data_IF_835122030758
#
_entry.id   IF_835122030758
#
_cell.length_a   1.000
_cell.length_b   1.000
_cell.length_c   1.000
_cell.angle_alpha   90.00
_cell.angle_beta   90.00
_cell.angle_gamma   90.00
#
_symmetry.space_group_name_H-M   'P 1'
#
loop_
_entity.id
_entity.type
_entity.pdbx_description
1 polymer ?
#
# COMPACT_ATOMS: atom_id res chain seq x y z
N UNK A 1 0.58 3.79 -28.76
CA UNK A 1 -0.41 4.34 -27.67
C UNK A 1 0.61 5.67 -28.96
N UNK A 2 0.01 6.59 -29.41
CA UNK A 2 0.21 7.81 -29.98
C UNK A 2 0.34 8.47 -28.40
N UNK A 3 2.05 8.71 -27.61
CA UNK A 3 1.70 9.46 -26.42
C UNK A 3 0.73 11.33 -26.81
N UNK A 4 0.02 11.54 -26.51
CA UNK A 4 -0.08 13.09 -26.07
C UNK A 4 1.05 13.93 -26.55
N UNK A 5 2.04 13.62 -25.29
CA UNK A 5 3.20 13.95 -25.14
C UNK A 5 4.47 13.28 -25.73
N UNK A 6 5.42 14.61 -25.18
CA UNK A 6 6.60 13.91 -25.94
C UNK A 6 7.56 13.61 -24.73
N UNK A 7 7.58 14.08 -23.55
CA UNK A 7 7.89 13.89 -22.24
C UNK A 7 7.06 13.89 -21.21
N UNK A 8 6.96 12.35 -20.76
CA UNK A 8 6.33 12.35 -19.36
C UNK A 8 6.85 11.07 -19.06
N UNK A 9 7.12 10.69 -17.91
CA UNK A 9 7.28 10.14 -16.71
C UNK A 9 6.73 9.75 -15.53
N UNK A 10 6.16 8.74 -15.58
CA UNK A 10 5.25 8.81 -14.08
C UNK A 10 5.64 7.49 -13.46
N UNK A 11 4.60 7.56 -12.48
CA UNK A 11 4.12 6.29 -11.50
C UNK A 11 2.36 6.26 -11.04
N UNK A 12 2.55 5.27 -10.62
CA UNK A 12 0.95 4.88 -10.48
C UNK A 12 1.08 4.43 -8.82
N UNK A 13 -0.30 4.52 -8.01
CA UNK A 13 -0.34 4.56 -6.63
C UNK A 13 -0.01 3.00 -6.39
N UNK A 14 -0.81 2.05 -7.46
CA UNK A 14 -1.05 0.38 -7.20
C UNK A 14 0.50 0.17 -7.56
N UNK A 15 1.75 0.82 -8.19
CA UNK A 15 3.02 0.03 -8.45
C UNK A 15 4.88 0.85 -7.36
N UNK A 16 3.95 1.05 -6.29
CA UNK A 16 4.84 2.05 -5.49
C UNK A 16 4.83 1.17 -4.19
N UNK A 17 6.18 0.77 -3.86
CA UNK A 17 6.23 0.21 -2.24
C UNK A 17 5.44 1.02 -1.00
N UNK A 18 4.95 0.42 -0.43
CA UNK A 18 4.78 0.63 0.70
C UNK A 18 4.11 0.11 2.00
N UNK A 19 4.04 0.47 3.23
CA UNK A 19 3.78 -1.19 4.34
C UNK A 19 2.64 -1.58 3.84
N UNK A 20 2.38 -2.67 4.37
CA UNK A 20 2.22 -3.82 4.23
C UNK A 20 0.37 -3.82 4.44
N UNK A 21 0.55 -3.09 5.72
CA UNK A 21 -0.41 -2.61 7.05
C UNK A 21 -1.07 -0.97 6.70
N UNK A 22 -2.20 -0.79 6.34
CA UNK A 22 -3.15 0.50 6.79
C UNK A 22 -2.47 0.77 8.38
N UNK A 23 -2.73 -0.13 9.12
CA UNK A 23 -2.47 0.58 10.32
C UNK A 23 -1.44 -0.64 11.47
N UNK A 24 -0.38 -0.18 12.45
CA UNK A 24 0.38 -1.17 13.20
C UNK A 24 0.37 -0.86 14.44
N UNK A 25 0.20 -1.58 15.79
CA UNK A 25 0.03 -1.33 16.96
C UNK A 25 1.54 -1.12 16.83
N UNK A 26 2.37 -0.16 17.73
CA UNK A 26 3.81 0.19 17.71
C UNK A 26 4.57 -0.97 18.76
N UNK A 27 3.79 -1.77 19.36
CA UNK A 27 4.28 -3.15 20.03
C UNK A 27 4.39 -3.98 18.53
N UNK A 28 3.84 -3.93 17.17
CA UNK A 28 4.58 -5.06 16.14
C UNK A 28 5.34 -4.23 15.34
N UNK A 29 6.15 -2.91 15.96
CA UNK A 29 7.34 -2.43 14.99
C UNK A 29 8.57 -1.87 16.27
N UNK A 30 8.78 -3.34 16.83
CA UNK A 30 9.93 -3.10 17.43
C UNK A 30 11.07 -3.03 17.03
N UNK A 31 11.37 -3.35 15.79
CA UNK A 31 12.29 -4.08 15.41
C UNK A 31 12.48 -3.94 13.73
N UNK A 32 13.46 -3.67 12.99
CA UNK A 32 13.80 -3.54 11.88
C UNK A 32 12.59 -5.20 11.12
N UNK A 33 13.26 -5.78 11.97
CA UNK A 33 12.05 -7.68 11.65
C UNK A 33 11.11 -7.73 11.81
N UNK A 34 10.21 -6.90 12.73
CA UNK A 34 9.22 -6.65 13.32
C UNK A 34 8.37 -6.08 11.79
N UNK A 35 8.92 -5.21 11.59
CA UNK A 35 8.25 -3.99 10.51
C UNK A 35 9.16 -3.04 9.90
N UNK A 36 8.72 -3.30 8.56
CA UNK A 36 9.90 -2.00 7.49
C UNK A 36 8.86 -1.81 6.41
N UNK A 37 9.30 -0.84 5.59
CA UNK A 37 8.81 -0.72 4.42
C UNK A 37 9.45 -0.90 3.35
N UNK A 38 8.95 -1.72 1.94
CA UNK A 38 9.82 -1.89 1.01
C UNK A 38 9.93 -0.51 0.36
N UNK A 39 11.11 0.07 0.01
CA UNK A 39 11.23 1.51 -0.84
C UNK A 39 10.96 1.42 -2.57
N UNK A 40 9.97 1.21 -3.71
CA UNK A 40 9.93 1.46 -4.41
C UNK A 40 9.43 1.76 -5.58
N UNK A 41 9.43 1.96 -6.82
CA UNK A 41 8.71 2.58 -7.47
C UNK A 41 8.64 1.59 -8.67
N UNK A 42 8.01 1.48 -9.86
CA UNK A 42 7.84 1.03 -11.45
C UNK A 42 7.80 2.46 -12.21
N UNK A 43 8.73 3.28 -12.43
CA UNK A 43 8.34 4.19 -13.02
C UNK A 43 7.93 3.99 -14.64
N UNK A 44 6.68 4.81 -15.08
CA UNK A 44 6.71 4.26 -16.98
C UNK A 44 7.15 5.38 -17.63
N UNK A 45 7.58 5.44 -18.65
CA UNK A 45 7.98 6.28 -19.76
C UNK A 45 6.62 6.23 -20.51
N UNK A 46 5.57 7.45 -20.28
CA UNK A 46 4.23 7.52 -20.97
C UNK A 46 4.32 8.41 -22.62
N UNK A 47 5.34 9.32 -22.44
CA UNK A 47 6.14 9.94 -23.57
C UNK A 47 6.05 8.75 -25.12
N UNK A 48 6.43 9.98 -25.94
CA UNK A 48 6.63 9.20 -27.29
C UNK A 48 8.91 9.60 -27.20
N UNK A 49 9.01 10.39 -26.57
CA UNK A 49 10.25 10.56 -26.56
C UNK A 49 11.24 9.73 -25.35
N UNK A 50 12.44 9.18 -25.53
CA UNK A 50 12.93 8.49 -24.76
C UNK A 50 13.46 9.41 -23.42
N UNK A 51 12.96 9.05 -22.16
CA UNK A 51 13.55 10.00 -20.94
C UNK A 51 14.56 9.47 -20.26
N UNK A 52 15.97 10.18 -20.47
CA UNK A 52 17.03 10.06 -19.88
C UNK A 52 17.23 10.75 -18.68
N UNK A 53 18.33 10.44 -17.94
CA UNK A 53 18.22 10.38 -16.52
C UNK A 53 17.45 10.44 -15.63
N UNK A 54 16.58 9.56 -15.69
CA UNK A 54 15.19 9.31 -14.82
C UNK A 54 15.60 8.90 -13.51
N UNK A 55 15.43 9.41 -12.27
CA UNK A 55 15.62 9.07 -10.85
C UNK A 55 14.41 8.90 -9.82
N UNK A 56 14.30 8.66 -9.22
CA UNK A 56 13.45 8.71 -7.97
C UNK A 56 14.22 9.22 -6.40
N UNK A 57 13.11 9.98 -5.99
CA UNK A 57 13.70 10.23 -4.71
C UNK A 57 12.11 10.21 -3.69
N UNK A 58 12.52 9.94 -2.36
CA UNK A 58 11.52 9.11 -1.92
C UNK A 58 11.80 9.69 -0.09
N UNK A 59 10.57 10.33 -0.04
CA UNK A 59 10.62 11.02 1.07
C UNK A 59 9.41 9.84 1.91
N UNK A 60 10.07 10.49 3.61
CA UNK A 60 8.88 9.86 4.49
C UNK A 60 8.42 10.86 5.67
N UNK A 61 7.72 11.32 5.45
CA UNK A 61 7.11 12.42 7.07
C UNK A 61 6.41 11.63 7.60
N UNK A 62 6.62 11.54 8.92
CA UNK A 62 6.27 11.44 10.45
C UNK A 62 5.18 12.40 11.29
N UNK A 63 4.12 12.27 11.05
CA UNK A 63 3.15 13.53 11.44
C UNK A 63 3.92 15.21 10.89
N UNK A 64 4.51 15.17 9.76
CA UNK A 64 5.43 16.57 8.81
C UNK A 64 6.90 16.82 9.29
N UNK A 65 6.99 15.68 9.84
CA UNK A 65 8.73 15.64 10.33
C UNK A 65 9.48 14.95 9.81
N UNK A 66 10.38 15.13 8.54
CA UNK A 66 11.21 14.05 7.34
C UNK A 66 11.85 12.66 8.42
N UNK A 67 11.63 12.02 8.06
CA UNK A 67 12.20 10.62 8.72
C UNK A 67 13.07 9.70 7.99
N UNK A 68 12.52 10.20 6.69
CA UNK A 68 13.55 9.12 5.39
C UNK A 68 13.54 10.15 4.74
N UNK A 69 14.62 10.32 3.56
CA UNK A 69 15.03 11.06 2.36
C UNK A 69 15.76 10.24 1.59
N UNK A 70 15.60 9.70 0.69
CA UNK A 70 16.63 8.78 -0.23
C UNK A 70 16.31 8.56 -1.31
N UNK A 71 17.67 8.83 -2.71
CA UNK A 71 17.10 9.26 -4.07
C UNK A 71 18.33 8.36 -4.82
N UNK A 72 17.63 7.65 -5.77
CA UNK A 72 18.02 6.84 -6.59
C UNK A 72 19.81 6.84 -6.89
N UNK A 73 20.68 6.17 -6.79
CA UNK A 73 22.14 6.81 -6.99
C UNK A 73 22.89 6.22 -8.25
N UNK A 74 21.84 6.05 -9.26
CA UNK A 74 22.02 6.11 -10.42
C UNK A 74 20.75 6.68 -11.57
N UNK A 75 20.90 7.53 -12.19
CA UNK A 75 20.20 7.39 -13.71
C UNK A 75 20.05 6.74 -14.45
N UNK A 76 18.62 6.39 -14.83
CA UNK A 76 18.76 5.49 -15.97
C UNK A 76 17.70 6.49 -17.20
N UNK A 77 18.10 5.50 -18.21
CA UNK A 77 17.47 6.18 -19.72
C UNK A 77 15.94 4.37 -19.58
N UNK A 78 14.80 5.43 -19.57
CA UNK A 78 13.63 4.47 -20.30
C UNK A 78 12.72 5.17 -21.45
N UNK A 79 12.79 3.81 -22.54
CA UNK A 79 12.61 4.03 -24.09
C UNK A 79 11.11 4.70 -23.66
N UNK A 80 9.98 4.99 -25.05
CA UNK A 80 8.91 5.05 -24.75
C UNK A 80 8.09 4.02 -24.70
N UNK A 81 6.81 3.71 -23.68
CA UNK A 81 6.08 3.03 -23.62
C UNK A 81 6.90 1.73 -22.56
N UNK A 82 7.86 2.02 -22.37
CA UNK A 82 8.80 0.61 -21.42
C UNK A 82 8.68 1.23 -20.01
N UNK A 83 8.95 0.75 -18.90
CA UNK A 83 9.12 0.91 -17.86
C UNK A 83 10.11 0.34 -16.80
N UNK A 84 10.71 0.95 -15.78
CA UNK A 84 11.75 0.68 -15.05
C UNK A 84 11.31 0.31 -13.36
N UNK A 85 11.87 -0.77 -12.82
CA UNK A 85 11.53 -0.79 -11.14
C UNK A 85 12.98 0.04 -10.34
N UNK A 86 12.51 1.11 -10.23
CA UNK A 86 13.89 1.69 -8.90
C UNK A 86 13.29 0.98 -7.33
N UNK A 87 14.56 0.49 -6.87
CA UNK A 87 14.45 0.14 -5.48
C UNK A 87 15.25 0.65 -4.49
N UNK A 88 14.83 1.71 -3.12
CA UNK A 88 15.94 2.50 -2.73
C UNK A 88 15.75 1.70 -1.22
N UNK A 89 17.05 1.87 -0.75
CA UNK A 89 16.82 1.22 0.34
C UNK A 89 15.65 1.00 1.18
N UNK A 90 15.29 -0.10 1.96
CA UNK A 90 14.16 -0.24 3.13
C UNK A 90 13.87 0.78 4.21
N UNK A 91 13.27 1.41 4.25
CA UNK A 91 12.55 2.19 5.43
C UNK A 91 12.70 0.84 6.59
N UNK A 92 13.17 1.37 7.96
CA UNK A 92 13.41 0.87 8.60
C UNK A 92 13.70 0.83 10.35
N UNK A 93 12.98 1.04 11.14
CA UNK A 93 13.60 1.70 12.48
C UNK A 93 12.97 0.68 13.49
N UNK A 94 14.23 1.03 15.00
CA UNK A 94 14.41 0.25 16.08
C UNK A 94 13.40 0.75 16.92
N UNK A 95 12.00 0.73 17.09
CA UNK A 95 11.05 1.35 17.71
C UNK A 95 10.17 2.48 16.36
N UNK A 96 9.17 2.11 15.92
CA UNK A 96 9.29 3.29 15.33
C UNK A 96 7.95 4.13 16.26
N UNK A 97 8.17 5.04 16.34
CA UNK A 97 6.74 6.13 17.08
C UNK A 97 5.95 6.23 16.35
N UNK A 98 4.74 6.00 17.32
CA UNK A 98 3.33 6.82 16.65
C UNK A 98 3.68 7.96 15.91
N UNK A 99 2.72 7.48 15.36
CA UNK A 99 1.75 8.97 14.25
C UNK A 99 1.73 7.97 12.58
N UNK A 100 1.36 9.24 11.89
CA UNK A 100 0.82 9.60 10.92
C UNK A 100 2.10 9.54 9.71
N UNK A 101 2.39 8.49 8.87
CA UNK A 101 3.49 8.23 7.86
C UNK A 101 2.74 8.40 6.88
N UNK A 102 3.38 9.34 6.13
CA UNK A 102 3.49 9.30 4.68
C UNK A 102 4.44 9.32 3.90
N UNK A 103 4.40 8.48 2.58
CA UNK A 103 5.80 8.33 1.98
C UNK A 103 5.47 8.80 0.45
N UNK A 104 6.21 9.70 -0.16
CA UNK A 104 6.25 10.81 -1.33
C UNK A 104 7.02 10.04 -2.44
N UNK A 105 7.05 9.65 -2.94
CA UNK A 105 7.66 9.47 -4.35
C UNK A 105 7.86 10.61 -5.34
N UNK A 106 8.86 11.11 -5.71
CA UNK A 106 9.25 12.12 -6.44
C UNK A 106 9.61 11.73 -7.91
N UNK A 107 9.39 11.24 -8.89
CA UNK A 107 10.21 11.07 -10.20
C UNK A 107 10.37 12.58 -10.90
N UNK A 108 11.71 12.26 -11.51
CA UNK A 108 12.30 13.42 -12.83
C UNK A 108 13.31 12.85 -13.42
N UNK A 109 13.26 13.92 -14.56
CA UNK A 109 13.96 12.48 -15.57
C UNK A 109 14.56 14.14 -16.39
N UNK A 110 15.49 14.25 -17.58
CA UNK A 110 15.80 15.44 -18.27
C UNK A 110 14.84 15.98 -18.92
N UNK A 111 14.71 16.81 -18.97
CA UNK A 111 14.03 17.70 -19.93
C UNK A 111 12.70 18.09 -19.32
N UNK A 112 11.48 18.85 -19.97
CA UNK A 112 10.07 19.21 -19.17
C UNK A 112 9.01 18.09 -19.09
N UNK A 113 8.94 17.76 -18.28
CA UNK A 113 7.43 17.13 -18.32
C UNK A 113 6.13 17.78 -18.49
N UNK A 114 5.79 16.57 -19.67
CA UNK A 114 4.74 17.58 -19.80
C UNK A 114 3.09 17.35 -19.10
N UNK A 115 3.42 16.69 -18.13
CA UNK A 115 2.17 16.12 -16.89
C UNK A 115 2.62 15.43 -15.69
N UNK A 116 3.03 16.71 -15.27
CA UNK A 116 3.39 16.91 -13.65
C UNK A 116 2.47 16.25 -12.37
N UNK A 117 1.61 15.72 -12.30
CA UNK A 117 0.25 15.55 -11.64
C UNK A 117 0.86 13.84 -11.42
N UNK A 118 1.61 12.56 -12.61
CA UNK A 118 2.01 11.31 -12.26
C UNK A 118 3.38 11.20 -11.63
N UNK A 119 4.49 12.66 -12.03
CA UNK A 119 5.85 12.57 -11.28
C UNK A 119 5.51 12.76 -9.58
N UNK A 120 4.66 13.02 -8.59
CA UNK A 120 4.47 12.50 -7.76
C UNK A 120 3.45 11.59 -6.95
N UNK A 121 4.01 10.56 -6.62
CA UNK A 121 3.07 9.38 -5.79
C UNK A 121 2.86 9.34 -4.57
N UNK A 122 1.62 9.35 -3.96
CA UNK A 122 1.99 9.22 -1.92
C UNK A 122 0.97 7.91 -1.77
N UNK A 123 1.70 6.96 -0.52
CA UNK A 123 0.93 6.34 -0.02
C UNK A 123 1.27 6.52 1.61
N UNK A 124 0.17 6.11 2.56
CA UNK A 124 0.50 6.40 4.00
C UNK A 124 0.11 5.09 4.55
N UNK A 125 0.54 5.04 6.21
CA UNK A 125 0.44 4.14 7.10
C UNK A 125 0.60 4.87 8.43
N UNK A 126 0.10 3.68 9.22
CA UNK A 126 0.08 4.45 10.93
C UNK A 126 0.11 3.97 11.83
N UNK A 127 1.33 4.46 12.11
CA UNK A 127 1.82 3.99 14.01
C UNK A 127 0.97 4.07 14.51
N UNK A 128 0.10 3.46 15.87
CA UNK A 128 -0.81 3.59 17.14
C UNK A 128 -0.36 2.64 18.27
N UNK A 129 -0.48 3.48 19.18
CA UNK A 129 -0.40 3.07 20.29
C UNK A 129 -1.76 2.62 21.20
N UNK A 130 -2.97 2.30 20.48
CA UNK A 130 -4.41 1.67 21.07
C UNK A 130 -4.52 0.66 20.41
N UNK A 131 -3.74 -0.52 20.16
CA UNK A 131 -3.55 -1.75 19.88
C UNK A 131 -4.48 -1.93 18.20
N UNK A 132 -4.38 -0.78 17.38
CA UNK A 132 -5.32 -0.93 15.91
C UNK A 132 -4.15 -1.77 14.99
N UNK A 133 -4.46 -3.07 14.73
CA UNK A 133 -3.95 -3.25 13.43
C UNK A 133 -5.05 -3.23 11.70
N UNK A 134 -4.86 -2.88 10.92
CA UNK A 134 -5.52 -3.02 9.79
C UNK A 134 -4.76 -3.22 8.65
N UNK A 135 -5.28 -4.29 7.59
CA UNK A 135 -4.49 -4.51 6.44
C UNK A 135 -5.12 -3.04 5.11
N UNK A 136 -6.21 -2.26 5.49
CA UNK A 136 -6.80 -1.42 4.87
C UNK A 136 -6.20 0.04 5.43
N UNK A 137 -5.97 1.05 4.03
CA UNK A 137 -5.35 2.26 4.94
C UNK A 137 -6.88 2.58 5.60
N UNK A 138 -5.87 3.60 6.38
CA UNK A 138 -6.88 4.33 7.48
C UNK A 138 -6.51 5.65 7.51
N UNK A 139 -7.86 6.74 7.31
CA UNK A 139 -7.49 7.62 7.56
C UNK A 139 -7.04 8.07 8.73
N UNK A 140 -6.82 8.51 10.37
CA UNK A 140 -6.51 8.56 11.56
C UNK A 140 -7.62 9.41 12.08
N UNK A 141 -8.63 10.08 11.37
CA UNK A 141 -9.65 11.38 11.57
C UNK A 141 -10.54 10.54 11.17
N UNK A 142 -10.83 9.95 10.19
CA UNK A 142 -11.83 9.71 9.37
C UNK A 142 -12.60 8.12 9.59
N UNK A 143 -11.03 7.71 10.18
CA UNK A 143 -10.99 6.38 9.75
C UNK A 143 -11.09 5.28 8.82
N UNK A 144 -11.34 3.70 8.49
CA UNK A 144 -11.26 3.08 7.52
C UNK A 144 -11.61 3.59 5.78
N UNK A 145 -10.87 4.00 5.10
CA UNK A 145 -10.48 4.40 3.79
C UNK A 145 -11.63 2.87 3.17
N UNK A 146 -12.91 2.86 2.70
CA UNK A 146 -13.09 2.06 2.24
C UNK A 146 -12.71 2.30 0.52
N UNK A 147 -11.63 1.68 0.14
CA UNK A 147 -11.49 1.76 -1.35
C UNK A 147 -11.57 0.58 -1.93
N UNK A 148 -12.95 -0.18 -2.05
CA UNK A 148 -13.50 -1.09 -2.96
C UNK A 148 -13.50 -1.91 -1.81
N UNK A 149 -14.48 -3.20 -2.07
CA UNK A 149 -14.80 -4.51 -1.33
C UNK A 149 -14.64 -5.14 -2.46
N UNK A 150 -14.09 -6.38 -1.99
CA UNK A 150 -14.36 -8.14 -2.38
C UNK A 150 -15.83 -8.33 -2.41
N UNK A 151 -16.52 -9.53 -3.49
CA UNK A 151 -17.67 -9.89 -3.31
C UNK A 151 -17.61 -11.03 -4.28
N UNK A 152 -18.55 -11.91 -3.47
CA UNK A 152 -18.59 -13.95 -4.15
C UNK A 152 -18.60 -13.16 -5.47
N UNK A 153 -17.58 -14.23 -5.93
CA UNK A 153 -17.96 -14.14 -7.82
C UNK A 153 -18.44 -15.46 -7.97
N UNK A 154 -19.58 -15.00 -8.93
CA UNK A 154 -20.60 -16.07 -10.36
C UNK A 154 -21.10 -15.61 -10.29
N UNK A 155 -22.20 -16.94 -11.20
CA UNK A 155 -23.64 -16.59 -11.47
C UNK A 155 -24.58 -17.25 -10.53
N UNK A 156 -24.12 -17.76 -10.06
CA UNK A 156 -24.93 -18.59 -8.81
C UNK A 156 -25.38 -17.65 -7.61
N UNK A 157 -26.36 -17.94 -7.11
CA UNK A 157 -26.43 -17.21 -5.86
C UNK A 157 -25.22 -17.95 -4.95
N UNK A 158 -24.52 -17.03 -4.19
CA UNK A 158 -23.67 -17.22 -2.71
C UNK A 158 -24.21 -17.71 -2.01
N UNK A 159 -24.46 -18.88 -0.97
CA UNK A 159 -25.36 -18.80 0.23
C UNK A 159 -24.38 -18.64 1.58
N UNK A 160 -23.19 -18.70 1.45
CA UNK A 160 -21.91 -18.74 2.31
C UNK A 160 -20.99 -18.38 2.04
N UNK A 161 -20.09 -17.55 2.14
CA UNK A 161 -18.72 -17.58 1.73
C UNK A 161 -17.65 -16.91 3.18
N UNK A 162 -16.73 -17.17 2.83
CA UNK A 162 -15.44 -16.27 3.68
C UNK A 162 -14.10 -15.66 3.42
N UNK A 163 -14.38 -14.28 4.09
CA UNK A 163 -13.15 -13.70 3.59
C UNK A 163 -11.92 -13.54 4.62
N UNK A 164 -10.98 -14.31 4.27
CA UNK A 164 -9.64 -14.28 5.52
C UNK A 164 -8.89 -13.04 5.36
N UNK A 165 -8.37 -12.16 6.25
CA UNK A 165 -7.62 -11.53 6.22
C UNK A 165 -6.27 -11.60 7.03
N UNK A 166 -4.78 -12.37 6.70
CA UNK A 166 -3.76 -12.83 7.51
C UNK A 166 -3.03 -12.07 8.12
N UNK A 167 -2.79 -12.01 9.50
CA UNK A 167 -1.94 -11.43 9.99
C UNK A 167 -0.54 -11.91 10.51
N UNK A 168 0.09 -11.68 9.98
CA UNK A 168 1.58 -11.88 9.85
C UNK A 168 2.39 -11.04 11.09
N UNK A 169 2.95 -12.00 11.94
CA UNK A 169 4.08 -10.87 12.68
C UNK A 169 4.67 -12.01 14.26
N UNK A 170 6.40 -11.83 13.65
CA UNK A 170 6.68 -12.78 14.65
C UNK A 170 6.42 -12.98 16.05
N UNK A 171 5.51 -11.69 16.89
CA UNK A 171 4.91 -11.90 17.76
C UNK A 171 3.82 -11.61 17.87
N UNK A 172 2.89 -12.53 17.13
CA UNK A 172 1.57 -13.14 17.03
C UNK A 172 0.99 -13.62 18.39
N UNK A 173 1.73 -14.85 19.16
CA UNK A 173 1.82 -15.77 20.02
C UNK A 173 1.39 -14.59 21.53
N UNK A 174 1.97 -13.39 21.04
CA UNK A 174 1.07 -12.46 22.28
C UNK A 174 0.32 -11.65 22.03
N UNK A 175 -0.27 -11.68 20.50
CA UNK A 175 -1.73 -11.10 20.33
C UNK A 175 -3.20 -11.45 21.16
N UNK A 176 -3.57 -10.71 21.35
CA UNK A 176 -5.23 -10.39 21.99
C UNK A 176 -6.27 -9.95 21.27
N UNK A 177 -7.11 -10.44 20.26
CA UNK A 177 -7.99 -10.11 19.84
C UNK A 177 -9.09 -9.44 20.29
N UNK A 178 -9.57 -8.17 20.84
CA UNK A 178 -10.88 -7.31 21.01
C UNK A 178 -11.49 -7.34 20.56
N UNK A 179 -11.57 -7.04 19.16
CA UNK A 179 -12.78 -6.64 18.50
C UNK A 179 -12.29 -6.86 17.39
N UNK A 180 -13.35 -7.18 16.31
CA UNK A 180 -13.13 -7.33 15.05
C UNK A 180 -13.52 -5.77 14.06
N UNK A 181 -13.54 -4.67 13.56
CA UNK A 181 -13.81 -4.07 12.91
C UNK A 181 -14.35 -4.23 11.00
N UNK A 182 -15.27 -4.12 10.91
CA UNK A 182 -15.46 -4.14 8.88
C UNK A 182 -16.27 -3.49 8.65
N UNK A 183 -16.28 -3.18 6.92
CA UNK A 183 -17.55 -3.38 6.41
C UNK A 183 -18.19 -3.89 5.41
N UNK A 184 -19.40 -3.64 5.53
CA UNK A 184 -20.51 -4.80 4.52
C UNK A 184 -21.03 -3.21 3.61
N UNK A 185 -21.10 -3.86 2.20
CA UNK A 185 -21.77 -2.95 1.45
C UNK A 185 -22.92 -3.81 0.61
N UNK A 186 -23.81 -3.15 -0.20
CA UNK A 186 -24.48 -3.72 -1.13
C UNK A 186 -24.54 -2.59 -2.17
N UNK A 187 -24.53 -3.30 -3.97
CA UNK A 187 -24.75 -2.66 -4.78
C UNK A 187 -26.31 -2.36 -5.05
N UNK A 188 -27.22 -3.07 -4.11
CA UNK A 188 -28.22 -3.51 -4.58
C UNK A 188 -29.16 -2.40 -3.28
N UNK A 189 -29.64 -0.92 -4.57
CA UNK A 189 -30.05 0.16 -3.48
C UNK A 189 -31.48 -0.30 -3.11
N UNK A 190 -31.75 -1.08 -3.81
CA UNK A 190 -32.98 -1.76 -3.17
C UNK A 190 -33.59 -2.17 -1.65
N UNK A 191 -32.39 -3.04 -1.47
CA UNK A 191 -32.79 -4.22 -0.18
C UNK A 191 -31.15 -4.30 0.70
N UNK A 192 -30.30 -3.18 -0.21
CA UNK A 192 -29.00 -2.77 0.88
C UNK A 192 -28.29 -3.95 1.30
N UNK A 193 -28.20 -3.67 2.71
CA UNK A 193 -27.46 -5.02 3.87
C UNK A 193 -28.63 -5.79 4.87
N UNK A 194 -29.45 -5.51 4.82
CA UNK A 194 -30.45 -5.99 5.33
C UNK A 194 -30.82 -6.98 5.42
N UNK A 195 -31.01 -7.89 6.57
CA UNK A 195 -31.50 -9.17 6.60
C UNK A 195 -30.11 -10.35 6.36
N UNK A 196 -28.43 -9.71 6.20
CA UNK A 196 -27.50 -10.43 5.97
C UNK A 196 -27.07 -10.67 6.89
N UNK A 197 -26.55 -11.85 7.90
CA UNK A 197 -26.22 -12.28 9.03
C UNK A 197 -24.46 -12.48 8.63
N UNK A 198 -23.98 -11.65 9.46
CA UNK A 198 -21.86 -11.65 9.31
C UNK A 198 -21.50 -12.16 10.57
N UNK A 199 -20.69 -13.12 10.40
CA UNK A 199 -19.86 -13.79 11.83
C UNK A 199 -18.29 -13.69 11.42
N UNK A 200 -17.56 -12.49 12.49
CA UNK A 200 -16.05 -12.51 12.52
C UNK A 200 -15.87 -13.63 13.32
N UNK A 201 -15.12 -14.17 12.61
CA UNK A 201 -14.09 -15.51 13.09
C UNK A 201 -12.14 -14.91 13.32
N UNK A 202 -11.90 -15.74 14.42
CA UNK A 202 -10.83 -15.62 14.18
C UNK A 202 -9.94 -17.03 14.56
N UNK A 203 -8.59 -17.37 13.70
CA UNK A 203 -8.10 -18.46 13.57
C UNK A 203 -6.87 -18.40 13.58
N UNK A 204 -6.30 -19.07 14.58
CA UNK A 204 -4.93 -19.76 14.41
C UNK A 204 -4.68 -20.24 13.31
N UNK A 205 -3.43 -19.73 12.75
CA UNK A 205 -3.15 -20.44 11.03
C UNK A 205 -2.11 -21.45 11.92
N UNK A 206 -1.59 -22.98 11.59
CA UNK A 206 -0.85 -23.38 12.27
C UNK A 206 -0.26 -24.17 10.71
N UNK A 207 -0.63 -23.77 9.84
CA UNK A 207 0.06 -24.49 8.29
C UNK A 207 0.81 -23.07 7.81
N UNK A 208 1.78 -23.89 6.78
CA UNK A 208 2.79 -22.75 5.95
C UNK A 208 1.46 -22.19 4.84
N UNK A 209 1.47 -20.99 4.44
CA UNK A 209 0.37 -20.69 3.22
C UNK A 209 1.40 -20.47 2.00
N UNK A 210 0.93 -21.65 1.27
CA UNK A 210 1.53 -22.48 0.18
C UNK A 210 1.05 -21.38 -0.91
N UNK A 211 1.31 -20.48 -1.60
CA UNK A 211 0.76 -19.08 -2.51
C UNK A 211 0.86 -20.26 -3.87
N UNK A 212 0.80 -21.67 -4.18
CA UNK A 212 0.39 -22.16 -5.49
C UNK A 212 -0.96 -23.02 -5.07
N UNK A 213 -1.38 -22.51 -3.81
CA UNK A 213 -2.58 -23.25 -4.09
C UNK A 213 -3.97 -22.12 -4.15
N UNK A 214 -3.43 -20.60 -3.58
CA UNK A 214 -4.45 -19.80 -4.16
C UNK A 214 -4.53 -19.75 -5.64
N UNK A 215 -5.85 -20.39 -5.82
CA UNK A 215 -6.11 -19.82 -7.38
C UNK A 215 -7.56 -19.13 -7.60
#
# INVERSE_FOLDING_TARGET
PNGVFANNVGAFRSNIGIANSGAIPSTFAQTSSDFFVPISAWVFNFGSDTAENVIVNTVIDRDGTEVYNETSTTAVTIVPADSLLFALPDYSENGYAAGNYTITYNISADGTDELLVDNTVTGTFFINENGLYSKSRIDPVDGPISNGGSRPGGATPVVEFEWCTPIVSENASAMQVHGVEFAIFSNDTANGVEGYSVFPKVYQWNDVIDETSVT
#
